data_IF_348962599176
#
_entry.id   IF_348962599176
#
_cell.length_a   1.000
_cell.length_b   1.000
_cell.length_c   1.000
_cell.angle_alpha   90.00
_cell.angle_beta   90.00
_cell.angle_gamma   90.00
#
_symmetry.space_group_name_H-M   'P 1'
#
loop_
_entity.id
_entity.type
_entity.pdbx_description
1 polymer ?
#
# COMPACT_ATOMS: atom_id res chain seq x y z
N UNK A 1 -23.32 24.42 -59.47
CA UNK A 1 -22.53 23.99 -58.61
C UNK A 1 -21.71 24.62 -57.47
N UNK A 2 -22.37 23.68 -56.51
CA UNK A 2 -21.86 24.78 -55.21
C UNK A 2 -20.84 24.23 -54.83
N UNK A 3 -19.30 25.10 -54.37
CA UNK A 3 -18.29 24.41 -54.01
C UNK A 3 -18.59 23.77 -52.50
N UNK A 4 -18.11 22.57 -52.78
CA UNK A 4 -17.94 21.85 -51.20
C UNK A 4 -17.05 22.74 -50.44
N UNK A 5 -17.14 22.55 -48.79
CA UNK A 5 -17.23 23.50 -48.16
C UNK A 5 -15.43 22.39 -47.71
N UNK A 6 -14.94 23.22 -47.66
CA UNK A 6 -13.25 22.49 -47.26
C UNK A 6 -13.38 22.25 -45.52
N UNK A 7 -13.15 20.70 -45.16
CA UNK A 7 -12.89 20.22 -44.29
C UNK A 7 -12.01 21.22 -43.52
N UNK A 8 -11.84 22.30 -42.32
CA UNK A 8 -11.10 22.18 -41.33
C UNK A 8 -10.30 20.97 -40.73
N UNK A 9 -9.38 20.61 -41.06
CA UNK A 9 -8.34 19.44 -40.30
C UNK A 9 -8.18 21.19 -39.01
N UNK A 10 -8.73 20.65 -37.97
CA UNK A 10 -8.42 20.81 -36.72
C UNK A 10 -6.78 19.86 -36.34
N UNK A 11 -5.86 20.80 -36.66
CA UNK A 11 -4.37 20.15 -36.10
C UNK A 11 -4.68 20.28 -34.72
N UNK A 12 -5.10 18.69 -34.01
CA UNK A 12 -4.82 18.14 -32.34
C UNK A 12 -3.95 18.98 -32.26
N UNK A 13 -4.05 19.70 -30.80
CA UNK A 13 -3.45 19.78 -30.03
C UNK A 13 -3.46 18.81 -29.36
N UNK A 14 -2.08 18.81 -28.72
CA UNK A 14 -1.65 17.76 -27.83
C UNK A 14 -2.50 17.47 -26.67
N UNK A 15 -3.04 16.81 -26.36
CA UNK A 15 -3.79 16.79 -24.82
C UNK A 15 -3.35 17.33 -23.76
N UNK A 16 -3.88 18.22 -23.61
CA UNK A 16 -3.53 18.64 -22.43
C UNK A 16 -3.18 17.59 -21.27
N UNK A 17 -1.57 17.73 -20.48
CA UNK A 17 -0.98 16.66 -19.16
C UNK A 17 -1.92 16.82 -18.35
N UNK A 18 -2.89 15.96 -17.83
CA UNK A 18 -3.44 15.63 -16.76
C UNK A 18 -3.20 14.11 -15.94
N UNK A 19 -4.15 14.26 -14.49
CA UNK A 19 -4.19 13.38 -13.64
C UNK A 19 -5.16 13.21 -13.30
N UNK A 20 -5.23 12.16 -12.76
CA UNK A 20 -7.05 11.42 -11.67
C UNK A 20 -5.92 10.49 -10.43
N UNK A 21 -6.55 11.75 -9.14
CA UNK A 21 -5.75 10.16 -8.32
C UNK A 21 -7.44 9.50 -7.10
N UNK A 22 -7.20 8.39 -7.02
CA UNK A 22 -8.19 7.71 -6.57
C UNK A 22 -7.69 7.10 -4.93
N UNK A 23 -8.02 7.85 -3.91
CA UNK A 23 -7.49 7.36 -2.86
C UNK A 23 -8.26 6.87 -1.34
N UNK A 24 -9.31 6.25 -1.52
CA UNK A 24 -10.52 6.18 -1.11
C UNK A 24 -10.82 4.71 -1.62
N UNK A 25 -11.07 4.13 -0.95
CA UNK A 25 -11.51 2.79 -1.40
C UNK A 25 -13.28 2.43 -1.94
N UNK A 26 -13.19 2.20 -3.04
CA UNK A 26 -14.41 1.96 -4.02
C UNK A 26 -14.10 1.72 -5.14
N UNK A 27 -15.01 1.68 -6.18
CA UNK A 27 -15.36 1.46 -7.55
C UNK A 27 -15.80 2.92 -7.94
N UNK A 28 -14.40 3.24 -8.92
CA UNK A 28 -15.08 4.36 -9.35
C UNK A 28 -14.93 4.22 -11.30
N UNK A 29 -16.04 5.28 -12.30
CA UNK A 29 -16.10 4.93 -13.38
C UNK A 29 -14.48 6.62 -13.83
N UNK A 30 -13.55 6.44 -14.55
CA UNK A 30 -13.25 7.35 -15.03
C UNK A 30 -13.43 7.41 -16.41
N UNK A 31 -13.97 8.90 -16.92
CA UNK A 31 -14.10 8.83 -18.43
C UNK A 31 -12.77 9.58 -19.59
N UNK A 32 -12.43 8.71 -20.15
CA UNK A 32 -11.15 9.43 -21.02
C UNK A 32 -11.21 10.87 -21.14
N UNK A 33 -10.27 11.27 -20.99
CA UNK A 33 -10.62 12.77 -21.35
C UNK A 33 -10.39 13.19 -23.01
N UNK A 34 -11.29 14.58 -23.52
CA UNK A 34 -10.87 14.28 -25.29
C UNK A 34 -9.55 14.77 -25.53
N UNK A 35 -9.32 14.27 -26.49
CA UNK A 35 -7.78 14.67 -27.18
C UNK A 35 -6.74 13.66 -26.18
N UNK A 36 -7.03 12.46 -25.06
CA UNK A 36 -6.29 11.60 -24.49
C UNK A 36 -6.26 10.56 -25.05
N UNK A 37 -5.30 9.81 -25.70
CA UNK A 37 -5.09 8.21 -27.15
C UNK A 37 -4.17 7.54 -25.62
N UNK A 38 -3.47 7.95 -24.86
CA UNK A 38 -2.45 7.17 -23.60
C UNK A 38 -2.81 7.60 -22.33
N UNK A 39 -2.54 6.67 -21.56
CA UNK A 39 -2.32 6.70 -20.12
C UNK A 39 -1.14 6.15 -19.86
N UNK A 40 -0.75 6.58 -18.65
CA UNK A 40 0.23 5.33 -17.67
C UNK A 40 -0.79 5.52 -16.23
N UNK A 41 -0.51 4.42 -15.70
CA UNK A 41 -1.39 3.71 -14.47
C UNK A 41 -0.24 3.67 -13.33
N UNK A 42 -0.27 3.99 -11.76
CA UNK A 42 -0.09 2.99 -10.95
C UNK A 42 -0.83 2.80 -9.86
N UNK A 43 -1.08 1.14 -9.52
CA UNK A 43 -2.01 0.59 -8.80
C UNK A 43 -1.64 0.52 -7.56
N UNK A 44 -1.92 0.35 -6.20
CA UNK A 44 -1.28 0.25 -5.05
C UNK A 44 -2.75 -0.74 -4.35
N UNK A 45 -2.09 -2.00 -4.17
CA UNK A 45 -3.09 -2.90 -3.67
C UNK A 45 -3.48 -2.41 -1.85
N UNK A 46 -4.51 -2.49 -1.26
CA UNK A 46 -4.40 -2.24 0.45
C UNK A 46 -3.78 -3.56 1.23
N UNK A 47 -3.62 -3.21 2.24
CA UNK A 47 -2.45 -3.84 3.44
C UNK A 47 -3.51 -4.75 4.09
N UNK A 48 -2.58 -5.87 4.74
CA UNK A 48 -3.65 -6.47 5.01
C UNK A 48 -3.97 -6.31 6.48
N UNK A 49 -5.21 -6.39 7.10
CA UNK A 49 -5.27 -6.16 8.77
C UNK A 49 -5.34 -7.93 9.18
N UNK A 50 -4.97 -7.60 10.58
CA UNK A 50 -4.59 -8.95 11.53
C UNK A 50 -5.76 -9.83 11.65
N UNK A 51 -5.40 -10.92 10.79
CA UNK A 51 -6.24 -11.93 11.04
C UNK A 51 -5.48 -13.32 11.90
N UNK A 52 -4.73 -13.25 12.81
CA UNK A 52 -4.36 -14.37 13.58
C UNK A 52 -3.67 -13.69 14.19
N UNK A 53 -3.78 -14.33 15.73
CA UNK A 53 -2.27 -13.65 16.62
C UNK A 53 -0.67 -14.31 16.33
N UNK A 54 -0.74 -14.92 15.54
CA UNK A 54 0.89 -15.52 15.54
C UNK A 54 1.26 -14.46 14.36
N UNK A 55 0.73 -14.00 13.08
CA UNK A 55 1.63 -13.64 12.38
C UNK A 55 0.90 -12.18 12.16
N UNK A 56 1.99 -11.12 11.90
CA UNK A 56 1.76 -9.87 10.91
C UNK A 56 0.82 -10.07 9.67
N UNK A 57 0.10 -9.17 9.35
CA UNK A 57 -0.30 -9.19 8.01
C UNK A 57 0.99 -8.48 7.24
N UNK A 58 0.89 -8.98 5.56
CA UNK A 58 1.25 -8.11 4.74
C UNK A 58 1.23 -7.03 4.26
N UNK A 59 1.92 -5.94 3.57
CA UNK A 59 1.63 -5.18 2.81
C UNK A 59 1.16 -5.27 1.76
N UNK A 60 0.98 -4.20 1.02
CA UNK A 60 0.05 -4.32 -0.27
C UNK A 60 0.46 -4.46 -1.76
N UNK A 61 1.22 -4.71 -2.46
CA UNK A 61 1.72 -4.60 -3.55
C UNK A 61 1.41 -3.14 -4.39
N UNK A 62 2.63 -3.00 -5.41
CA UNK A 62 2.38 -2.13 -6.06
C UNK A 62 2.80 -2.31 -7.79
N UNK A 63 2.53 -2.20 -8.49
CA UNK A 63 2.71 -2.29 -10.04
C UNK A 63 1.95 -1.15 -11.09
N UNK A 64 2.61 -0.31 -11.88
CA UNK A 64 2.45 0.50 -13.05
C UNK A 64 2.88 -0.24 -14.41
N UNK A 65 1.52 0.22 -15.14
CA UNK A 65 1.60 -0.09 -16.65
C UNK A 65 1.94 1.50 -17.32
N UNK A 66 2.89 1.49 -18.10
CA UNK A 66 2.64 3.32 -18.85
C UNK A 66 1.92 2.41 -20.60
N UNK A 67 2.24 3.49 -21.19
CA UNK A 67 1.50 4.13 -21.90
C UNK A 67 0.37 3.04 -22.46
N UNK A 68 -0.71 2.81 -22.13
CA UNK A 68 -2.05 2.04 -22.36
C UNK A 68 -2.49 3.10 -23.18
N UNK A 69 -3.22 2.47 -24.68
CA UNK A 69 -4.06 3.05 -25.12
C UNK A 69 -5.51 3.17 -25.12
N UNK A 70 -5.71 4.01 -24.68
CA UNK A 70 -7.36 4.36 -24.92
C UNK A 70 -7.88 5.39 -25.67
N UNK A 71 -9.85 5.41 -25.56
CA UNK A 71 -10.48 6.01 -26.36
C UNK A 71 -10.93 7.64 -25.73
N UNK A 72 -10.72 8.57 -26.41
CA UNK A 72 -11.65 9.73 -25.97
C UNK A 72 -13.07 9.87 -25.56
N UNK A 73 -13.50 10.02 -24.44
CA UNK A 73 -14.84 10.02 -24.48
C UNK A 73 -15.23 8.40 -23.40
N UNK A 74 -14.33 7.97 -23.91
CA UNK A 74 -14.71 6.26 -23.01
C UNK A 74 -14.45 6.12 -21.90
N UNK A 75 -15.92 5.03 -21.10
CA UNK A 75 -15.47 4.89 -19.78
C UNK A 75 -14.50 3.60 -19.44
N UNK A 76 -13.96 3.90 -18.75
CA UNK A 76 -12.85 3.09 -17.67
C UNK A 76 -13.27 2.79 -16.24
N UNK A 77 -13.09 1.73 -15.88
CA UNK A 77 -13.48 1.08 -14.16
C UNK A 77 -12.24 1.18 -13.83
N UNK A 78 -12.27 1.74 -12.52
CA UNK A 78 -11.15 2.18 -11.78
C UNK A 78 -11.60 1.49 -10.14
N UNK A 79 -10.97 0.35 -9.53
CA UNK A 79 -11.12 0.05 -8.41
C UNK A 79 -9.88 0.21 -7.59
N UNK A 80 -10.36 0.32 -6.08
CA UNK A 80 -9.50 1.41 -4.98
C UNK A 80 -9.86 -0.02 -3.78
N UNK A 81 -8.69 -1.02 -3.72
CA UNK A 81 -9.26 -2.09 -3.23
C UNK A 81 -9.36 -1.17 -1.15
N UNK A 82 -9.64 -1.88 -0.84
CA UNK A 82 -10.23 -1.50 0.77
C UNK A 82 -9.58 -2.76 1.56
N UNK A 83 -9.28 -2.24 2.20
CA UNK A 83 -8.45 -3.39 3.59
C UNK A 83 -9.82 -4.01 4.38
N UNK A 84 -9.16 -5.21 4.86
CA UNK A 84 -10.01 -6.03 5.12
C UNK A 84 -10.19 -5.89 6.36
N UNK A 85 -11.92 -5.47 6.83
CA UNK A 85 -12.28 -4.96 8.20
C UNK A 85 -12.78 -5.89 9.40
N UNK A 86 -12.24 -7.51 8.75
CA UNK A 86 -13.09 -8.86 9.61
C UNK A 86 -11.72 -8.87 10.48
N UNK A 87 -11.51 -8.25 11.38
CA UNK A 87 -10.82 -9.22 12.88
C UNK A 87 -11.53 -10.76 12.95
N UNK A 88 -10.40 -11.99 12.66
CA UNK A 88 -11.11 -13.63 13.03
C UNK A 88 -11.57 -14.12 11.84
N UNK A 89 -10.95 -13.23 10.43
CA UNK A 89 -11.32 -14.03 9.60
C UNK A 89 -9.95 -15.16 9.08
N UNK A 90 -9.89 -16.24 9.34
CA UNK A 90 -9.13 -17.50 8.92
C UNK A 90 -8.63 -17.29 6.94
N UNK A 91 -7.48 -16.44 7.39
CA UNK A 91 -6.73 -16.65 5.73
C UNK A 91 -7.22 -15.55 4.63
N UNK A 92 -7.80 -14.68 4.73
CA UNK A 92 -8.37 -13.69 3.38
C UNK A 92 -6.79 -12.75 3.09
N UNK A 93 -7.38 -11.94 1.66
CA UNK A 93 -6.43 -10.92 0.93
C UNK A 93 -7.01 -9.56 1.76
N UNK A 94 -6.36 -8.28 1.38
CA UNK A 94 -7.09 -7.11 1.38
C UNK A 94 -7.45 -6.97 -0.05
N UNK A 95 -8.60 -5.87 -0.15
CA UNK A 95 -8.47 -5.33 -1.77
C UNK A 95 -7.51 -5.35 -2.33
N UNK A 96 -7.85 -5.88 -4.00
CA UNK A 96 -7.03 -5.03 -4.99
C UNK A 96 -7.28 -3.90 -5.31
N UNK A 97 -6.22 -3.36 -5.92
CA UNK A 97 -6.53 -2.39 -6.62
C UNK A 97 -6.37 -2.30 -8.19
N UNK A 98 -7.44 -1.41 -9.23
CA UNK A 98 -6.98 -1.66 -10.70
C UNK A 98 -7.45 -0.91 -11.92
N UNK A 99 -7.00 -0.68 -12.82
CA UNK A 99 -7.23 0.20 -13.84
C UNK A 99 -6.80 -0.66 -14.44
N UNK A 100 -7.43 -0.26 -16.07
CA UNK A 100 -7.39 -0.84 -17.28
C UNK A 100 -6.65 -2.44 -17.58
N UNK A 101 -7.13 -3.26 -17.28
CA UNK A 101 -6.47 -4.45 -16.71
C UNK A 101 -5.53 -4.69 -15.98
N UNK A 102 -4.63 -3.54 -15.70
CA UNK A 102 -3.38 -3.53 -14.77
C UNK A 102 -4.22 -3.91 -12.97
N UNK A 103 -3.35 -4.93 -11.97
CA UNK A 103 -4.04 -5.17 -11.29
C UNK A 103 -3.09 -5.39 -10.19
N UNK A 104 -2.97 -4.38 -9.20
CA UNK A 104 -2.13 -4.63 -7.83
C UNK A 104 -2.41 -5.73 -6.73
N UNK A 105 -2.23 -6.58 -6.14
CA UNK A 105 -2.68 -7.04 -5.07
C UNK A 105 -2.57 -6.67 -4.02
N UNK A 106 -3.78 -7.08 -2.73
CA UNK A 106 -3.68 -7.16 -1.73
C UNK A 106 -3.12 -7.18 -0.49
N UNK A 107 -2.41 -7.24 0.44
CA UNK A 107 -2.06 -8.11 0.88
C UNK A 107 -2.03 -9.13 1.88
N UNK A 108 -1.98 -10.09 2.32
CA UNK A 108 -2.72 -11.10 3.23
C UNK A 108 -2.78 -10.58 4.73
N UNK A 109 -3.76 -11.07 5.05
CA UNK A 109 -4.07 -10.79 6.59
C UNK A 109 -3.50 -11.77 7.92
N UNK A 110 -2.84 -12.85 6.84
CA UNK A 110 -1.77 -13.94 7.54
C UNK A 110 -0.67 -13.91 6.53
N UNK A 111 0.26 -14.52 7.62
CA UNK A 111 1.66 -14.40 6.39
C UNK A 111 0.97 -16.42 6.19
N UNK A 112 0.79 -15.79 4.74
CA UNK A 112 0.57 -16.65 3.53
C UNK A 112 1.71 -17.08 2.54
N UNK A 113 1.80 -17.72 1.29
CA UNK A 113 2.76 -18.01 0.56
C UNK A 113 2.98 -16.28 -0.32
N UNK A 114 3.51 -15.96 -0.45
CA UNK A 114 3.54 -14.68 -1.58
C UNK A 114 3.10 -14.86 -2.65
N UNK A 115 1.89 -14.03 -2.67
CA UNK A 115 1.31 -13.38 -4.18
C UNK A 115 2.02 -12.85 -4.72
N UNK A 116 2.08 -13.02 -6.28
CA UNK A 116 2.90 -12.11 -7.13
C UNK A 116 2.57 -10.80 -6.79
N UNK A 117 3.33 -9.61 -7.33
CA UNK A 117 2.94 -8.14 -7.27
C UNK A 117 1.52 -7.81 -7.99
N UNK A 118 1.07 -8.23 -9.13
CA UNK A 118 -0.09 -8.28 -9.91
C UNK A 118 0.03 -9.02 -11.05
N UNK A 119 -1.14 -7.95 -11.73
CA UNK A 119 -0.77 -8.59 -13.21
C UNK A 119 -1.06 -7.77 -14.44
N UNK A 120 -0.51 -8.16 -15.41
CA UNK A 120 -0.47 -6.75 -16.42
C UNK A 120 0.39 -5.82 -16.51
N UNK A 121 1.61 -5.61 -16.24
CA UNK A 121 2.22 -4.59 -15.24
C UNK A 121 3.56 -4.67 -16.14
N UNK A 122 4.56 -3.20 -16.34
CA UNK A 122 5.69 -3.08 -16.78
C UNK A 122 6.87 -3.19 -15.65
N UNK A 123 5.96 -2.70 -14.22
CA UNK A 123 6.94 -2.91 -13.38
C UNK A 123 6.31 -2.53 -12.02
N UNK A 124 7.19 -2.68 -10.85
CA UNK A 124 6.27 -2.51 -9.17
C UNK A 124 6.86 -3.73 -8.38
N UNK A 125 6.81 -4.18 -7.42
CA UNK A 125 6.79 -4.99 -6.49
C UNK A 125 6.07 -5.39 -5.40
N UNK A 126 6.50 -6.63 -4.50
CA UNK A 126 5.37 -7.27 -3.81
C UNK A 126 5.80 -6.28 -2.48
N UNK A 127 4.56 -6.79 -1.70
CA UNK A 127 4.35 -5.82 -0.16
C UNK A 127 5.65 -6.96 0.39
N UNK A 128 6.00 -6.61 1.85
CA UNK A 128 6.61 -6.95 2.72
C UNK A 128 5.81 -8.14 3.26
N UNK A 129 6.22 -9.06 4.08
CA UNK A 129 5.72 -10.11 4.81
C UNK A 129 5.51 -9.73 6.04
N UNK A 130 4.35 -9.78 6.82
CA UNK A 130 4.36 -9.48 8.21
C UNK A 130 5.33 -10.34 8.88
N UNK A 131 5.28 -10.12 9.77
CA UNK A 131 6.24 -10.14 10.98
C UNK A 131 5.62 -12.15 11.77
N UNK A 132 6.73 -12.61 12.27
CA UNK A 132 6.05 -13.85 13.00
C UNK A 132 6.13 -13.55 14.79
N UNK A 133 4.85 -14.13 15.31
CA UNK A 133 5.37 -13.68 16.94
C UNK A 133 6.27 -15.28 17.26
N UNK A 134 6.91 -14.89 18.56
CA UNK A 134 7.98 -15.75 18.96
C UNK A 134 7.89 -15.43 20.46
N UNK A 135 7.54 -16.92 20.92
CA UNK A 135 7.30 -16.91 22.70
C UNK A 135 9.01 -16.79 23.02
N UNK A 136 9.28 -16.19 23.68
CA UNK A 136 10.21 -16.21 24.45
C UNK A 136 9.77 -16.41 26.10
N UNK A 137 10.50 -17.80 26.70
CA UNK A 137 10.13 -17.95 28.13
C UNK A 137 10.32 -16.99 28.88
N UNK A 138 11.04 -16.12 28.37
CA UNK A 138 11.66 -14.95 29.82
C UNK A 138 10.45 -13.77 29.92
N UNK A 139 10.37 -13.37 29.01
CA UNK A 139 9.58 -12.20 28.83
C UNK A 139 8.17 -12.40 27.93
N UNK A 140 7.51 -13.28 27.60
CA UNK A 140 6.46 -13.54 27.37
C UNK A 140 6.27 -13.65 25.72
N UNK A 141 5.33 -13.39 24.86
CA UNK A 141 4.97 -12.99 23.66
C UNK A 141 5.33 -11.99 23.26
N UNK A 142 6.17 -11.68 21.78
CA UNK A 142 6.36 -10.77 21.31
C UNK A 142 5.88 -11.05 19.61
N UNK A 143 4.93 -10.04 19.52
CA UNK A 143 4.26 -9.97 18.47
C UNK A 143 4.98 -9.69 17.38
N UNK A 144 4.66 -9.69 15.84
CA UNK A 144 5.42 -9.36 14.76
C UNK A 144 4.32 -8.26 14.45
N UNK A 145 5.31 -7.55 13.70
CA UNK A 145 4.78 -5.97 12.90
C UNK A 145 4.65 -6.74 11.71
N UNK A 146 3.67 -5.21 11.23
CA UNK A 146 2.62 -5.40 10.22
C UNK A 146 4.08 -5.41 8.76
N UNK A 147 3.80 -5.92 7.42
CA UNK A 147 4.77 -5.93 6.06
C UNK A 147 4.59 -4.13 5.67
N UNK A 148 5.33 -4.01 5.13
CA UNK A 148 5.63 -2.28 4.78
C UNK A 148 4.66 -2.33 3.21
N UNK A 149 4.22 -1.47 2.29
CA UNK A 149 4.16 -1.71 1.25
C UNK A 149 5.07 -1.90 0.24
N UNK A 150 4.75 -1.92 -0.82
CA UNK A 150 5.72 -2.35 -2.21
C UNK A 150 6.30 -1.05 -2.79
N UNK A 151 7.23 -1.30 -3.33
CA UNK A 151 7.97 0.14 -4.18
C UNK A 151 7.91 -0.15 -5.11
N UNK A 152 8.45 0.98 -6.78
CA UNK A 152 8.19 0.99 -8.03
C UNK A 152 8.83 0.02 -8.49
N UNK A 153 10.64 -0.20 -7.62
CA UNK A 153 11.64 -0.87 -8.43
C UNK A 153 11.76 -1.98 -7.70
N UNK A 154 10.98 -2.16 -6.38
CA UNK A 154 11.48 -3.38 -5.16
C UNK A 154 10.32 -3.30 -4.19
N UNK A 155 10.82 -4.10 -3.39
CA UNK A 155 9.55 -5.00 -2.46
C UNK A 155 9.29 -3.70 -1.31
N UNK A 156 8.33 -4.18 -0.36
CA UNK A 156 8.06 -3.62 0.85
C UNK A 156 8.68 -4.29 2.14
N UNK A 157 9.67 -3.93 3.14
CA UNK A 157 9.98 -4.37 4.37
C UNK A 157 8.84 -5.40 4.81
N UNK A 158 9.90 -6.36 5.21
CA UNK A 158 9.11 -7.41 6.01
C UNK A 158 9.33 -6.81 7.37
N UNK A 159 8.02 -7.45 8.46
CA UNK A 159 8.21 -6.81 9.51
C UNK A 159 8.99 -7.84 10.45
N UNK A 160 8.58 -7.37 11.69
CA UNK A 160 9.87 -7.98 12.48
C UNK A 160 9.54 -9.43 13.26
N UNK A 161 10.54 -10.14 13.21
CA UNK A 161 10.56 -11.31 14.02
C UNK A 161 10.86 -11.45 15.26
N UNK A 162 10.96 -11.90 16.25
CA UNK A 162 11.48 -12.45 17.52
C UNK A 162 11.93 -10.48 18.11
N UNK A 163 13.40 -10.70 18.14
CA UNK A 163 14.11 -9.74 19.23
C UNK A 163 14.60 -8.73 17.80
N UNK A 164 13.76 -9.69 16.46
CA UNK A 164 14.36 -8.00 15.11
C UNK A 164 13.79 -7.11 15.42
N UNK A 165 13.71 -6.10 13.97
CA UNK A 165 13.87 -4.94 13.77
C UNK A 165 12.60 -5.09 12.06
N UNK A 166 11.94 -4.42 12.05
CA UNK A 166 11.31 -4.70 10.29
C UNK A 166 12.21 -4.73 9.21
N UNK A 167 12.18 -4.80 8.42
CA UNK A 167 13.22 -4.90 7.51
C UNK A 167 12.98 -3.65 6.96
N UNK A 168 13.43 -3.11 5.96
CA UNK A 168 13.82 -1.60 5.18
C UNK A 168 12.97 -2.19 4.00
N UNK A 169 12.35 -1.21 3.59
CA UNK A 169 11.90 -1.64 1.77
C UNK A 169 12.57 -1.51 1.11
N UNK A 170 12.22 -1.19 -0.33
CA UNK A 170 13.61 -1.03 -1.86
C UNK A 170 12.56 -0.64 -2.72
N UNK A 171 13.33 0.20 -3.63
CA UNK A 171 12.86 0.61 -5.06
C UNK A 171 12.42 1.37 -4.50
N UNK A 172 11.49 2.51 -3.42
CA UNK A 172 10.38 3.63 -2.98
C UNK A 172 9.12 2.48 -2.24
N UNK A 173 9.54 1.59 -1.72
CA UNK A 173 8.30 0.73 -0.78
C UNK A 173 8.78 1.20 0.98
N UNK A 174 7.81 1.07 1.86
CA UNK A 174 7.83 1.29 2.62
C UNK A 174 8.33 0.32 3.60
N UNK A 175 9.03 0.52 4.78
CA UNK A 175 9.55 0.20 5.84
C UNK A 175 8.76 -1.41 6.51
N UNK A 176 9.30 -2.61 7.17
CA UNK A 176 8.36 -3.13 7.78
C UNK A 176 8.16 -2.32 9.37
N UNK A 177 7.29 -2.94 10.19
CA UNK A 177 6.57 -2.71 11.40
C UNK A 177 7.88 -3.38 12.72
N UNK A 178 8.58 -2.90 13.23
CA UNK A 178 9.04 -3.36 14.19
C UNK A 178 8.49 -3.40 16.05
N UNK A 179 8.97 -3.81 16.67
CA UNK A 179 8.10 -4.15 18.23
C UNK A 179 9.00 -3.95 18.89
N UNK A 180 8.21 -3.56 20.66
CA UNK A 180 8.26 -3.15 21.29
C UNK A 180 8.49 -4.12 22.35
N UNK A 181 9.47 -4.31 22.93
CA UNK A 181 10.20 -5.27 23.76
C UNK A 181 9.46 -5.25 25.68
N UNK A 182 8.26 -4.51 25.41
CA UNK A 182 7.42 -4.59 26.86
C UNK A 182 7.15 -5.32 27.42
N UNK A 183 6.36 -6.29 28.72
CA UNK A 183 6.07 -7.41 28.95
C UNK A 183 4.91 -7.95 28.40
N UNK A 184 4.22 -7.16 26.95
CA UNK A 184 3.28 -7.68 26.27
C UNK A 184 3.50 -7.20 24.51
N UNK A 185 4.71 -7.70 24.31
CA UNK A 185 5.73 -6.68 23.05
C UNK A 185 4.28 -6.16 21.99
N UNK A 186 4.36 -4.82 22.05
CA UNK A 186 3.36 -3.82 20.91
C UNK A 186 3.77 -4.12 19.38
N UNK A 187 3.45 -4.77 18.72
CA UNK A 187 3.91 -4.61 17.23
C UNK A 187 3.39 -3.84 16.59
N UNK A 188 4.43 -2.66 15.64
CA UNK A 188 3.80 -1.95 15.02
C UNK A 188 3.47 -1.95 13.63
N UNK A 189 3.02 -1.07 12.79
CA UNK A 189 2.30 -1.57 11.60
C UNK A 189 3.32 -0.84 10.04
N UNK A 190 3.43 -1.91 9.29
CA UNK A 190 4.35 -1.51 8.09
C UNK A 190 3.60 0.29 7.40
N UNK A 191 5.24 0.53 7.03
CA UNK A 191 4.81 2.13 6.41
C UNK A 191 4.44 1.48 5.09
N UNK A 192 3.60 2.95 4.06
CA UNK A 192 3.12 3.13 3.16
C UNK A 192 4.11 3.28 2.34
N UNK A 193 3.29 3.76 0.67
CA UNK A 193 4.41 4.22 -0.31
C UNK A 193 3.30 4.94 -1.14
N UNK A 194 3.48 6.20 -1.95
CA UNK A 194 3.10 6.96 -2.44
C UNK A 194 2.66 7.01 -3.99
N UNK A 195 2.06 7.82 -4.49
CA UNK A 195 1.75 7.42 -5.63
C UNK A 195 2.02 8.60 -6.76
N UNK A 196 2.98 8.99 -6.31
CA UNK A 196 3.89 10.17 -7.16
C UNK A 196 5.03 9.79 -7.81
N UNK A 197 5.67 8.50 -8.08
CA UNK A 197 6.35 7.95 -8.61
C UNK A 197 7.70 7.24 -7.36
N UNK A 198 8.45 6.87 -7.87
CA UNK A 198 9.50 6.11 -7.39
C UNK A 198 10.20 7.26 -6.73
N UNK A 199 10.30 6.82 -5.52
CA UNK A 199 11.06 7.81 -3.84
C UNK A 199 12.18 7.16 -3.14
N UNK A 200 12.55 7.78 -2.37
CA UNK A 200 13.15 7.06 -1.23
C UNK A 200 12.70 5.79 -0.38
N UNK A 201 13.32 4.53 -0.13
CA UNK A 201 12.62 3.84 0.45
C UNK A 201 12.56 4.11 1.94
N UNK A 202 11.19 3.18 2.68
CA UNK A 202 10.92 3.63 3.92
C UNK A 202 11.92 2.41 4.84
N UNK A 203 12.56 3.24 6.02
CA UNK A 203 13.35 2.44 6.83
C UNK A 203 12.44 1.32 7.67
N UNK A 204 13.01 0.38 7.82
CA UNK A 204 12.25 -0.83 9.24
C UNK A 204 12.01 -0.05 10.47
N UNK A 205 11.11 -0.56 10.98
CA UNK A 205 11.07 -0.28 12.29
C UNK A 205 12.10 -1.35 13.55
N UNK A 206 12.62 -0.38 14.48
CA UNK A 206 13.21 -1.11 15.31
C UNK A 206 12.66 -1.64 16.52
N UNK A 207 13.67 -3.21 16.73
CA UNK A 207 13.38 -3.63 18.32
C UNK A 207 14.01 -3.03 19.32
N UNK A 208 13.08 -2.40 20.38
CA UNK A 208 13.32 -1.51 21.16
C UNK A 208 12.55 -1.42 22.54
N UNK A 209 12.92 -1.62 23.94
CA UNK A 209 12.57 -1.09 24.95
C UNK A 209 11.72 0.26 25.29
N UNK A 210 11.83 0.89 24.47
CA UNK A 210 11.93 2.22 24.55
C UNK A 210 10.67 2.21 23.10
N UNK A 211 9.29 3.37 23.76
CA UNK A 211 7.76 3.01 22.21
C UNK A 211 8.20 4.12 21.54
N UNK A 212 9.21 4.43 20.99
CA UNK A 212 10.21 5.24 20.05
C UNK A 212 10.48 4.31 18.82
N UNK A 213 10.33 4.86 17.51
CA UNK A 213 11.37 3.77 16.69
C UNK A 213 10.36 2.44 16.18
N UNK A 214 9.39 2.23 16.50
CA UNK A 214 8.91 0.89 16.53
C UNK A 214 8.39 0.45 14.85
N UNK A 215 7.50 2.28 14.31
CA UNK A 215 7.26 2.26 13.53
C UNK A 215 7.99 1.86 11.99
N UNK A 216 7.26 1.33 11.02
CA UNK A 216 7.60 1.01 9.75
C UNK A 216 7.71 2.69 8.87
N UNK A 217 8.44 3.11 8.44
CA UNK A 217 8.63 4.36 7.77
C UNK A 217 8.23 4.18 6.24
N UNK A 218 7.22 5.36 5.99
CA UNK A 218 6.99 5.55 4.33
C UNK A 218 7.89 5.43 3.43
N UNK A 219 7.82 4.63 2.17
CA UNK A 219 8.36 4.87 1.04
C UNK A 219 7.68 6.01 0.03
N UNK A 220 8.45 6.40 -1.22
CA UNK A 220 8.05 7.23 -2.51
C UNK A 220 6.71 8.24 -1.98
N UNK A 221 7.67 8.78 -0.58
CA UNK A 221 6.16 9.86 -0.05
C UNK A 221 5.17 9.31 0.34
N UNK A 222 4.62 7.93 0.51
CA UNK A 222 3.69 7.01 1.27
C UNK A 222 4.21 7.56 3.13
N UNK A 223 3.45 7.42 4.10
CA UNK A 223 3.24 8.10 5.16
C UNK A 223 3.93 6.74 5.99
N UNK A 224 4.26 6.98 7.38
CA UNK A 224 4.67 6.15 8.18
C UNK A 224 3.95 5.45 9.32
N UNK A 225 3.60 4.36 9.29
CA UNK A 225 2.62 3.89 10.63
C UNK A 225 2.44 4.49 11.55
N UNK A 226 1.31 4.21 11.88
CA UNK A 226 1.08 5.25 13.83
C UNK A 226 1.98 4.04 14.76
N UNK A 227 2.32 4.82 15.35
CA UNK A 227 3.44 4.06 16.87
C UNK A 227 1.65 3.50 17.93
N UNK A 228 1.63 2.93 18.59
CA UNK A 228 0.93 2.50 19.26
C UNK A 228 0.43 3.84 20.46
N UNK A 229 -0.33 3.93 20.69
CA UNK A 229 -0.49 5.16 21.91
C UNK A 229 0.09 5.19 23.00
N UNK A 230 1.30 6.09 22.98
CA UNK A 230 1.49 5.82 24.84
C UNK A 230 0.72 6.14 25.86
N UNK A 231 0.98 5.16 26.76
CA UNK A 231 0.31 5.35 28.13
C UNK A 231 -0.64 4.23 27.99
N UNK A 232 -1.07 2.94 27.37
CA UNK A 232 -1.77 1.66 27.22
C UNK A 232 -0.96 0.70 28.16
N UNK A 233 -0.51 1.06 29.10
CA UNK A 233 -0.10 0.17 30.52
C UNK A 233 -1.19 -0.92 31.08
N UNK A 234 -1.73 -1.95 30.60
CA UNK A 234 -2.54 -3.29 31.12
C UNK A 234 -3.56 -2.75 30.34
N UNK A 235 -3.86 -3.30 29.57
CA UNK A 235 -5.41 -3.17 28.89
C UNK A 235 -5.83 -1.99 28.09
N UNK A 236 -5.41 -1.36 27.24
CA UNK A 236 -5.76 -0.36 26.67
C UNK A 236 -5.64 -0.62 25.28
N UNK A 237 -6.53 -0.24 24.62
CA UNK A 237 -7.06 -0.40 22.82
C UNK A 237 -5.54 0.07 22.60
N UNK A 238 -4.80 -0.55 21.76
CA UNK A 238 -3.84 -0.24 21.14
C UNK A 238 -3.93 -0.04 19.30
N UNK A 239 -4.07 0.62 18.63
CA UNK A 239 -4.42 0.96 17.53
C UNK A 239 -2.83 1.43 16.64
N UNK A 240 -2.70 -0.10 15.69
CA UNK A 240 -1.37 -0.02 15.13
C UNK A 240 -1.75 -0.16 13.80
N UNK A 241 -1.61 1.20 13.47
CA UNK A 241 -2.13 1.71 11.73
C UNK A 241 -1.32 0.81 10.62
N UNK A 242 -1.35 0.79 9.65
CA UNK A 242 -0.89 0.67 8.15
C UNK A 242 -0.18 1.98 7.83
N UNK A 243 1.22 2.79 7.47
CA UNK A 243 0.76 3.94 6.37
C UNK A 243 0.30 3.84 5.30
N UNK A 244 -0.07 4.92 4.54
CA UNK A 244 -0.76 5.11 3.31
C UNK A 244 0.35 5.22 2.14
N UNK A 245 0.12 4.51 1.01
CA UNK A 245 -1.30 3.44 0.88
C UNK A 245 -1.02 1.93 1.04
N UNK A 246 -1.28 0.97 1.29
CA UNK A 246 -0.56 -0.43 1.80
C UNK A 246 0.14 -1.05 2.32
N UNK A 247 -0.04 -0.11 3.25
CA UNK A 247 1.07 -0.81 4.80
C UNK A 247 0.34 -1.63 4.96
N UNK A 248 0.22 -2.85 5.71
CA UNK A 248 0.08 -3.97 6.62
C UNK A 248 0.04 -3.07 8.29
N UNK A 249 -1.31 -3.90 8.73
CA UNK A 249 -1.37 -3.26 10.20
C UNK A 249 0.18 -4.05 11.41
N UNK A 250 0.29 -3.61 12.81
CA UNK A 250 0.35 -4.23 13.71
C UNK A 250 -0.16 -5.18 14.19
N UNK A 251 0.62 -6.49 15.03
CA UNK A 251 -0.60 -7.57 15.60
C UNK A 251 -1.19 -6.89 16.91
N UNK A 252 -2.44 -6.98 17.45
CA UNK A 252 -2.75 -7.22 19.06
C UNK A 252 -2.59 -8.19 19.44
N UNK A 253 -2.16 -8.05 20.63
CA UNK A 253 -2.36 -9.14 21.43
C UNK A 253 -3.77 -9.39 22.98
N UNK A 254 -4.29 -10.49 22.57
CA UNK A 254 -5.59 -10.50 23.82
C UNK A 254 -4.94 -10.05 24.58
N UNK A 255 -5.76 -9.24 25.03
CA UNK A 255 -6.23 -8.52 26.64
C UNK A 255 -7.59 -9.27 26.32
N UNK A 256 -7.52 -9.89 28.03
CA UNK A 256 -8.69 -10.51 27.96
C UNK A 256 -10.06 -9.77 28.46
N UNK A 257 -9.94 -8.23 28.09
CA UNK A 257 -10.42 -7.20 28.29
C UNK A 257 -11.43 -7.36 26.73
N UNK A 258 -12.72 -7.04 26.76
CA UNK A 258 -13.83 -6.76 25.75
C UNK A 258 -13.58 -5.61 25.08
N UNK A 259 -12.70 -5.11 24.94
CA UNK A 259 -12.27 -4.08 24.16
C UNK A 259 -11.92 -4.37 22.28
N UNK A 260 -13.08 -3.89 21.74
CA UNK A 260 -12.19 -4.04 20.11
C UNK A 260 -11.18 -3.11 20.01
N UNK A 261 -10.14 -3.88 19.50
CA UNK A 261 -8.93 -3.73 18.89
C UNK A 261 -9.16 -2.89 17.52
N UNK A 262 -9.22 -1.66 17.39
CA UNK A 262 -8.53 -1.11 15.75
C UNK A 262 -7.46 -1.38 15.84
N UNK A 263 -6.72 -2.46 14.53
CA UNK A 263 -5.96 -2.80 13.82
C UNK A 263 -6.76 -2.49 12.72
N UNK A 264 -5.90 -1.28 12.16
CA UNK A 264 -6.40 -1.28 10.85
C UNK A 264 -4.93 -0.96 9.94
N UNK A 265 -4.92 -1.50 8.49
CA UNK A 265 -4.25 -1.57 7.43
C UNK A 265 -4.42 -0.55 6.73
N UNK A 266 -4.23 0.30 5.86
CA UNK A 266 -4.56 1.09 4.64
C UNK A 266 -4.74 0.72 3.30
N UNK A 267 -5.86 1.31 3.06
CA UNK A 267 -6.14 1.34 1.68
C UNK A 267 -5.46 1.25 0.56
N UNK A 268 -5.58 0.54 -0.60
CA UNK A 268 -4.10 0.68 -1.82
C UNK A 268 -5.11 2.12 -2.33
N UNK A 269 -4.68 2.68 -3.49
CA UNK A 269 -4.87 3.77 -4.59
C UNK A 269 -4.51 3.48 -5.98
N UNK A 270 -4.87 4.58 -6.59
CA UNK A 270 -4.85 4.14 -7.93
C UNK A 270 -4.50 5.56 -8.48
N UNK A 271 -3.39 6.28 -9.58
CA UNK A 271 -2.91 7.13 -10.36
C UNK A 271 -3.05 6.90 -11.59
N UNK A 272 -4.08 7.76 -12.19
CA UNK A 272 -3.88 7.90 -13.93
C UNK A 272 -3.03 9.00 -14.16
N UNK A 273 -2.73 9.32 -15.36
CA UNK A 273 -1.76 10.43 -15.69
C UNK A 273 -1.42 10.37 -17.28
N UNK A 274 -1.79 11.32 -17.56
CA UNK A 274 -1.63 11.76 -19.10
C UNK A 274 -1.19 12.77 -19.73
N UNK A 275 -0.59 12.48 -21.13
CA UNK A 275 -0.32 11.48 -21.84
C UNK A 275 0.24 10.67 -21.32
N UNK A 276 0.46 8.93 -21.61
CA UNK A 276 1.13 7.87 -20.90
C UNK A 276 2.35 7.96 -22.06
N UNK A 277 2.27 8.32 -23.02
CA UNK A 277 3.20 8.40 -23.82
C UNK A 277 4.87 8.58 -23.63
N UNK A 278 4.40 10.39 -22.66
CA UNK A 278 5.81 10.74 -22.05
C UNK A 278 5.51 10.89 -20.68
N UNK A 279 4.51 10.90 -20.17
CA UNK A 279 4.50 10.64 -19.15
C UNK A 279 4.20 9.32 -18.12
N UNK A 280 4.99 8.56 -17.73
CA UNK A 280 5.87 7.72 -17.13
C UNK A 280 6.33 7.30 -15.94
N UNK A 281 5.60 5.87 -15.15
CA UNK A 281 6.31 6.01 -14.03
C UNK A 281 7.20 4.79 -14.37
N UNK A 282 8.78 4.74 -13.60
CA UNK A 282 8.26 5.00 -12.30
C UNK A 282 8.82 6.68 -11.70
N UNK A 283 9.76 7.73 -12.98
CA UNK A 283 10.19 8.67 -13.04
C UNK A 283 9.18 10.25 -12.58
N UNK A 284 7.69 10.04 -12.81
CA UNK A 284 7.19 11.36 -12.51
C UNK A 284 6.96 11.35 -11.09
N UNK A 285 6.92 12.22 -10.55
CA UNK A 285 6.92 12.55 -9.05
C UNK A 285 6.05 13.54 -8.55
N UNK A 286 5.86 14.70 -9.70
CA UNK A 286 4.73 15.65 -8.72
C UNK A 286 3.56 15.62 -9.29
N UNK A 287 2.83 16.22 -8.15
CA UNK A 287 1.23 16.52 -8.38
C UNK A 287 0.59 16.91 -9.47
N UNK A 288 1.89 17.78 -10.15
CA UNK A 288 1.42 19.24 -11.12
C UNK A 288 1.91 17.99 -12.56
N UNK A 289 2.51 17.30 -13.01
CA UNK A 289 3.18 16.82 -13.76
C UNK A 289 2.04 16.56 -14.81
#
# INVERSE_FOLDING_TARGET
>A
IEPAAAATVVAGGGAAGGQDAYTTAGRYTWTCPVGVTSVSVVCIGAGGTQGSMNYGPDGGSLVYKNNISVTPGQNYTVVVGQTNTTPNGNGGYAGDSSAFGTIAYGGATQRQSTRAAGVNFDGGGVGGRGGIDYYSGATGYVGGGGGGAAGYSGNGGSGSYGSSGGGNGSGGGGGGGGVYAGSYGNPAGGGGTGILGEGSSGAGGIYTTTVADTVGHGGSGGTDSQPAPTGAYYGGAQSVYGGNYGGGSGIKWYDYSSDPVNTSAQNGAVRIIYPGDVRQFPSTRTADE
#
